data_IF_628271701217
#
_entry.id   IF_628271701217
#
_cell.length_a   1.000
_cell.length_b   1.000
_cell.length_c   1.000
_cell.angle_alpha   90.00
_cell.angle_beta   90.00
_cell.angle_gamma   90.00
#
_symmetry.space_group_name_H-M   'P 1'
#
loop_
_entity.id
_entity.type
_entity.pdbx_description
1 polymer ?
#
# COMPACT_ATOMS: atom_id res chain seq x y z
N UNK A 1 21.39 34.87 -0.40
CA UNK A 1 22.53 34.61 0.45
C UNK A 1 21.77 34.79 1.77
N UNK A 2 22.02 33.09 2.67
CA UNK A 2 21.37 33.74 4.43
C UNK A 2 19.88 33.18 3.95
N UNK A 3 19.64 32.57 5.20
CA UNK A 3 19.70 31.59 6.05
C UNK A 3 18.21 30.66 6.44
N UNK A 4 17.72 29.32 6.39
CA UNK A 4 16.81 28.71 7.37
C UNK A 4 17.52 28.53 8.25
N UNK A 5 17.47 28.89 9.54
CA UNK A 5 17.76 28.69 11.21
C UNK A 5 16.81 29.37 12.30
N UNK A 6 15.87 28.44 12.87
CA UNK A 6 16.20 27.24 13.61
C UNK A 6 14.83 26.68 13.70
N UNK A 7 14.59 25.47 14.03
CA UNK A 7 13.67 24.10 14.59
C UNK A 7 14.48 24.05 15.64
N UNK A 8 13.39 24.23 16.96
CA UNK A 8 13.78 23.50 18.04
C UNK A 8 12.48 23.93 18.76
N UNK A 9 12.17 22.81 20.15
CA UNK A 9 12.66 21.96 20.47
C UNK A 9 11.08 21.63 21.58
N UNK A 10 11.24 20.33 21.59
CA UNK A 10 11.30 19.81 22.97
C UNK A 10 9.61 19.48 23.28
N UNK A 11 8.39 18.63 23.70
CA UNK A 11 8.52 17.87 24.62
C UNK A 11 7.26 18.74 26.10
N UNK A 12 6.55 17.39 26.23
CA UNK A 12 6.05 16.66 27.35
C UNK A 12 4.92 15.92 27.38
N UNK A 13 5.57 14.98 28.63
CA UNK A 13 4.57 13.57 28.89
C UNK A 13 3.22 14.45 29.63
N UNK A 14 2.28 13.78 29.60
CA UNK A 14 1.40 13.60 30.51
C UNK A 14 -0.02 12.51 30.83
N UNK A 15 0.77 11.85 31.40
CA UNK A 15 -0.32 10.31 31.90
C UNK A 15 -1.40 10.59 32.79
N UNK A 16 -2.06 10.56 32.63
CA UNK A 16 -3.46 10.17 33.89
C UNK A 16 -4.15 9.15 33.66
N UNK A 17 -3.94 7.97 34.66
CA UNK A 17 -4.86 7.26 34.96
C UNK A 17 -6.23 7.39 35.89
N UNK A 18 -7.18 6.43 35.56
CA UNK A 18 -8.31 6.54 37.10
C UNK A 18 -9.71 5.68 36.41
N UNK A 19 -9.97 4.57 36.20
CA UNK A 19 -10.01 3.60 37.43
C UNK A 19 -11.55 4.15 37.58
N UNK A 20 -12.17 2.17 37.73
CA UNK A 20 -13.10 1.57 38.54
C UNK A 20 -14.48 1.87 37.76
N UNK A 21 -15.42 0.56 37.86
CA UNK A 21 -15.25 -0.90 38.29
C UNK A 21 -16.47 -2.10 37.55
N UNK A 22 -16.26 -2.89 37.82
CA UNK A 22 -16.86 -4.17 37.82
C UNK A 22 -18.35 -4.34 38.08
N UNK A 23 -18.67 -5.09 36.89
CA UNK A 23 -20.21 -5.38 37.60
C UNK A 23 -20.75 -6.95 36.14
N UNK A 24 -20.23 -7.80 36.88
CA UNK A 24 -20.25 -9.63 36.51
C UNK A 24 -21.81 -10.00 36.15
N UNK A 25 -22.16 -10.24 35.12
CA UNK A 25 -23.44 -11.03 34.66
C UNK A 25 -22.85 -12.13 33.36
N UNK A 26 -22.96 -13.25 34.13
CA UNK A 26 -22.50 -14.34 33.05
C UNK A 26 -23.98 -14.67 32.51
N UNK A 27 -23.51 -15.00 30.90
CA UNK A 27 -24.78 -15.10 30.22
C UNK A 27 -23.94 -15.88 28.94
N UNK A 28 -23.35 -16.98 29.18
CA UNK A 28 -23.47 -17.82 27.85
C UNK A 28 -24.13 -18.03 26.94
N UNK A 29 -23.72 -17.48 25.86
CA UNK A 29 -24.27 -17.92 24.53
C UNK A 29 -22.66 -18.52 23.61
N UNK A 30 -22.39 -19.15 23.84
CA UNK A 30 -21.13 -19.67 23.32
C UNK A 30 -21.66 -20.53 21.78
N UNK A 31 -21.37 -19.32 21.01
CA UNK A 31 -21.42 -19.57 19.43
C UNK A 31 -20.10 -20.90 19.13
N UNK A 32 -20.05 -21.76 19.65
CA UNK A 32 -18.93 -22.84 19.52
C UNK A 32 -18.84 -22.57 17.55
N UNK A 33 -17.69 -21.94 17.11
CA UNK A 33 -16.94 -22.71 16.05
C UNK A 33 -16.48 -23.92 16.35
N UNK A 34 -16.44 -24.96 15.24
CA UNK A 34 -15.76 -26.05 15.94
C UNK A 34 -14.31 -25.99 16.10
N UNK A 35 -13.85 -26.81 17.33
CA UNK A 35 -12.52 -27.53 17.75
C UNK A 35 -12.07 -28.44 16.63
N UNK A 36 -11.55 -27.60 16.08
CA UNK A 36 -10.36 -28.53 14.68
C UNK A 36 -9.22 -29.26 15.90
N UNK A 37 -10.15 -30.30 16.67
CA UNK A 37 -9.16 -31.18 17.23
C UNK A 37 -8.76 -32.05 16.74
N UNK A 38 -7.50 -31.81 15.78
CA UNK A 38 -6.24 -32.68 14.81
C UNK A 38 -5.54 -31.95 14.22
N UNK A 39 -4.26 -31.34 14.79
CA UNK A 39 -2.78 -31.62 14.45
C UNK A 39 -2.20 -30.89 15.46
N UNK A 40 -0.99 -31.61 15.51
CA UNK A 40 0.21 -31.26 16.40
C UNK A 40 0.71 -29.92 16.33
N UNK A 41 0.85 -29.27 16.84
CA UNK A 41 1.63 -27.54 16.36
C UNK A 41 1.85 -26.88 17.52
N UNK A 42 2.40 -26.99 19.14
CA UNK A 42 2.81 -26.99 19.80
C UNK A 42 4.00 -27.29 20.04
N UNK A 43 4.82 -26.00 19.69
CA UNK A 43 5.99 -25.58 19.07
C UNK A 43 6.30 -25.12 17.99
N UNK A 44 5.15 -24.50 17.01
CA UNK A 44 5.48 -23.59 15.67
C UNK A 44 4.94 -21.83 16.05
N UNK A 45 4.99 -20.94 15.57
CA UNK A 45 4.74 -19.73 15.96
C UNK A 45 3.69 -19.25 15.20
N UNK A 46 2.62 -19.27 16.33
CA UNK A 46 1.71 -18.26 16.01
C UNK A 46 1.56 -16.49 15.49
N UNK A 47 1.63 -15.98 14.08
CA UNK A 47 1.51 -14.91 13.40
C UNK A 47 0.61 -13.80 14.22
N UNK A 48 -0.78 -14.56 14.41
CA UNK A 48 -1.97 -13.96 14.27
C UNK A 48 -1.93 -13.63 15.24
N UNK A 49 -1.97 -15.23 17.08
CA UNK A 49 -1.51 -14.77 18.00
C UNK A 49 -0.68 -14.04 18.15
N UNK A 50 0.36 -13.92 18.30
CA UNK A 50 1.71 -13.28 18.50
C UNK A 50 1.37 -11.33 17.77
N UNK A 51 1.02 -11.43 16.77
CA UNK A 51 0.52 -9.85 16.28
C UNK A 51 -0.60 -9.41 16.62
N UNK A 52 -2.01 -9.80 17.63
CA UNK A 52 -2.89 -9.78 18.76
C UNK A 52 -2.35 -9.42 19.86
N UNK A 53 -1.53 -10.18 20.58
CA UNK A 53 -0.80 -9.90 21.88
C UNK A 53 0.11 -8.74 21.81
N UNK A 54 1.02 -8.24 20.54
CA UNK A 54 1.98 -7.71 20.55
C UNK A 54 1.90 -6.55 19.49
N UNK A 55 0.75 -5.66 19.89
CA UNK A 55 0.33 -4.55 18.77
C UNK A 55 1.77 -4.09 18.77
N UNK A 56 2.27 -3.25 19.36
CA UNK A 56 3.76 -2.54 19.34
C UNK A 56 4.73 -2.97 18.39
N UNK A 57 4.96 -4.63 18.04
CA UNK A 57 5.66 -5.58 17.41
C UNK A 57 4.91 -5.43 15.96
N UNK A 58 3.31 -5.26 15.77
CA UNK A 58 2.54 -5.58 14.67
C UNK A 58 2.67 -3.84 13.85
N UNK A 59 2.92 -3.01 15.06
CA UNK A 59 3.50 -1.57 14.29
C UNK A 59 4.75 -1.25 13.94
N UNK A 60 6.05 -2.10 14.27
CA UNK A 60 7.01 -1.82 14.29
C UNK A 60 7.63 -2.29 12.91
N UNK A 61 7.17 -3.82 12.74
CA UNK A 61 7.50 -4.81 11.79
C UNK A 61 6.24 -4.79 10.37
N UNK A 62 5.31 -4.81 11.18
CA UNK A 62 3.82 -4.56 10.33
C UNK A 62 3.22 -6.15 11.02
N UNK A 63 2.08 -7.23 10.09
CA UNK A 63 1.61 -8.30 10.48
C UNK A 63 1.53 -9.38 10.12
N UNK A 64 2.39 -8.69 8.72
CA UNK A 64 3.01 -10.20 7.74
C UNK A 64 3.24 -11.36 9.06
N UNK A 65 3.21 -13.29 8.48
CA UNK A 65 3.54 -13.86 9.18
C UNK A 65 4.81 -14.26 9.35
N UNK A 66 5.99 -13.75 8.54
CA UNK A 66 7.18 -13.76 8.33
C UNK A 66 8.24 -12.77 8.72
N UNK A 67 7.31 -11.23 8.92
CA UNK A 67 7.88 -9.95 9.89
C UNK A 67 7.87 -10.08 11.65
N UNK A 68 6.77 -10.92 11.69
CA UNK A 68 6.27 -10.92 13.33
C UNK A 68 7.47 -11.70 13.82
N UNK A 69 7.30 -13.11 12.75
CA UNK A 69 8.67 -14.53 12.78
C UNK A 69 9.69 -13.88 12.99
N UNK A 70 10.15 -13.44 12.31
CA UNK A 70 11.76 -12.61 11.83
C UNK A 70 11.79 -11.94 13.40
N UNK A 71 10.92 -10.89 13.95
CA UNK A 71 11.08 -10.12 15.23
C UNK A 71 10.81 -10.98 16.12
N UNK A 72 10.24 -12.19 16.44
CA UNK A 72 10.77 -13.38 17.47
C UNK A 72 11.70 -13.85 17.73
N UNK A 73 12.15 -14.40 16.34
CA UNK A 73 13.80 -15.08 16.70
C UNK A 73 15.07 -14.14 16.91
N UNK A 74 14.70 -12.85 16.18
CA UNK A 74 15.74 -11.90 16.81
C UNK A 74 16.06 -11.19 17.93
N UNK A 75 14.39 -11.05 18.62
CA UNK A 75 14.42 -9.91 19.29
C UNK A 75 13.21 -10.80 20.51
N UNK A 76 12.48 -10.92 19.95
CA UNK A 76 11.06 -12.05 20.57
C UNK A 76 11.12 -12.71 21.88
N UNK A 77 12.68 -13.71 21.54
CA UNK A 77 12.96 -14.63 22.52
C UNK A 77 13.63 -14.19 23.64
N UNK A 78 14.46 -13.47 23.11
CA UNK A 78 15.34 -12.36 24.15
C UNK A 78 14.56 -11.76 25.55
N UNK A 79 13.55 -10.85 24.68
CA UNK A 79 12.64 -10.21 25.19
C UNK A 79 11.58 -11.37 26.09
N UNK A 80 11.85 -12.11 26.12
CA UNK A 80 10.61 -12.98 27.11
C UNK A 80 9.06 -13.18 26.14
N UNK A 81 9.32 -12.19 24.90
CA UNK A 81 7.66 -12.64 24.25
C UNK A 81 7.09 -14.13 24.17
N UNK A 82 5.71 -14.41 24.01
CA UNK A 82 4.93 -15.84 23.62
C UNK A 82 4.71 -15.91 22.52
N UNK A 83 5.50 -16.85 21.82
CA UNK A 83 4.57 -17.14 20.52
C UNK A 83 4.13 -18.02 19.68
N UNK A 84 3.15 -18.33 20.73
CA UNK A 84 1.92 -19.06 20.12
C UNK A 84 1.16 -19.46 21.65
N UNK A 85 -0.47 -19.42 21.67
CA UNK A 85 -1.28 -19.68 22.82
C UNK A 85 -0.67 -21.22 23.85
N UNK A 86 0.06 -20.74 24.68
CA UNK A 86 0.56 -21.82 26.06
C UNK A 86 1.83 -21.92 26.02
N UNK A 87 2.24 -21.00 24.98
CA UNK A 87 3.91 -21.45 25.14
C UNK A 87 4.50 -20.65 26.36
N UNK A 88 5.78 -20.53 26.94
CA UNK A 88 6.40 -20.25 28.09
C UNK A 88 6.66 -18.74 27.47
N UNK A 89 7.41 -17.59 28.02
CA UNK A 89 7.88 -16.79 27.53
C UNK A 89 9.25 -17.02 27.10
N UNK A 90 9.49 -16.29 25.89
CA UNK A 90 10.91 -17.01 25.27
C UNK A 90 11.27 -17.97 24.71
N UNK A 91 10.10 -18.88 24.69
CA UNK A 91 10.31 -20.50 24.28
C UNK A 91 10.66 -20.46 22.75
N UNK A 92 11.64 -21.72 22.64
CA UNK A 92 12.17 -21.67 21.21
C UNK A 92 11.14 -22.40 20.22
N UNK A 93 10.78 -21.48 18.75
CA UNK A 93 9.97 -22.42 17.71
C UNK A 93 10.81 -22.65 16.80
N UNK A 94 10.21 -23.61 16.11
CA UNK A 94 10.56 -24.66 15.42
C UNK A 94 9.27 -24.74 13.74
N UNK A 95 10.00 -22.69 13.18
CA UNK A 95 8.67 -22.62 11.88
C UNK A 95 7.31 -22.19 12.46
N UNK A 96 7.06 -21.23 11.52
CA UNK A 96 5.48 -20.69 11.98
C UNK A 96 4.40 -21.72 11.22
N UNK A 97 3.35 -21.90 12.34
CA UNK A 97 2.39 -22.75 12.15
C UNK A 97 2.25 -22.73 10.64
N UNK A 98 1.70 -24.25 9.99
CA UNK A 98 1.26 -24.37 8.83
C UNK A 98 -0.72 -23.71 8.53
N UNK A 99 -0.59 -22.02 8.84
CA UNK A 99 -1.64 -21.98 8.22
C UNK A 99 -1.77 -21.28 6.72
N UNK A 100 -1.89 -22.10 5.79
CA UNK A 100 -0.92 -22.10 4.12
C UNK A 100 -1.83 -20.31 3.81
N UNK A 101 -0.82 -19.62 4.06
CA UNK A 101 -1.05 -18.42 2.91
C UNK A 101 0.38 -18.27 2.08
N UNK A 102 0.57 -18.60 0.81
CA UNK A 102 1.48 -19.00 -0.27
C UNK A 102 2.69 -17.69 0.15
N UNK A 103 4.04 -18.93 0.48
CA UNK A 103 5.20 -18.54 0.70
C UNK A 103 5.94 -17.98 -0.36
N UNK A 104 6.26 -16.61 -0.06
CA UNK A 104 7.16 -15.61 -0.77
C UNK A 104 8.46 -15.52 -0.13
N UNK A 105 9.26 -16.36 -0.50
CA UNK A 105 10.82 -16.78 0.44
C UNK A 105 11.47 -15.01 0.16
N UNK A 106 11.52 -14.51 1.25
CA UNK A 106 12.90 -13.76 1.38
C UNK A 106 13.65 -14.24 1.78
N UNK A 107 14.78 -14.68 0.79
CA UNK A 107 16.13 -14.66 0.89
C UNK A 107 17.09 -13.33 0.87
N UNK A 108 17.52 -13.56 1.54
CA UNK A 108 18.51 -11.88 1.82
C UNK A 108 18.37 -11.53 0.40
N UNK A 109 18.46 -9.89 0.20
CA UNK A 109 18.43 -9.18 -1.13
C UNK A 109 20.39 -9.72 -1.87
N UNK A 110 20.19 -10.84 -2.55
CA UNK A 110 21.40 -11.11 -3.45
C UNK A 110 20.96 -9.66 -4.27
N UNK A 111 21.81 -9.03 -4.63
CA UNK A 111 21.77 -8.29 -6.10
C UNK A 111 21.41 -8.90 -7.12
N UNK A 112 20.27 -9.31 -7.53
CA UNK A 112 19.67 -9.84 -8.58
C UNK A 112 20.07 -8.62 -9.27
N UNK A 113 21.44 -8.88 -10.19
CA UNK A 113 22.03 -8.72 -11.76
C UNK A 113 20.85 -8.77 -12.32
N UNK A 114 19.45 -7.89 -11.97
CA UNK A 114 19.15 -7.40 -13.31
C UNK A 114 19.86 -7.25 -14.74
N UNK A 115 20.28 -8.04 -15.27
CA UNK A 115 20.91 -7.28 -16.45
C UNK A 115 20.40 -6.49 -17.40
N UNK A 116 20.84 -5.26 -17.15
CA UNK A 116 20.31 -4.00 -17.30
C UNK A 116 20.92 -3.62 -18.80
N UNK A 117 21.61 -4.77 -19.58
CA UNK A 117 22.42 -4.26 -20.63
C UNK A 117 23.52 -3.53 -20.63
N UNK A 118 24.78 -3.20 -21.79
CA UNK A 118 25.75 -2.55 -21.88
C UNK A 118 25.90 -1.37 -22.47
N UNK A 119 24.58 -0.98 -22.75
CA UNK A 119 24.22 0.71 -23.56
C UNK A 119 24.77 1.38 -22.54
N UNK A 120 25.00 2.67 -23.48
CA UNK A 120 25.05 4.04 -22.78
C UNK A 120 23.11 4.11 -21.63
N UNK A 121 23.62 4.86 -20.36
CA UNK A 121 23.05 4.86 -19.34
C UNK A 121 22.20 6.49 -19.58
N UNK A 122 21.28 6.88 -19.55
CA UNK A 122 20.73 8.19 -19.13
C UNK A 122 20.38 8.21 -17.78
N UNK A 123 20.00 9.37 -17.05
CA UNK A 123 19.44 10.02 -15.71
C UNK A 123 18.53 10.81 -16.16
N UNK A 124 17.28 11.01 -15.57
CA UNK A 124 16.06 11.73 -15.82
C UNK A 124 16.67 13.26 -15.10
N UNK A 125 17.38 12.62 -14.12
CA UNK A 125 17.88 14.06 -12.78
C UNK A 125 18.61 15.26 -13.71
N UNK A 126 19.27 14.98 -15.13
CA UNK A 126 20.19 15.74 -15.51
C UNK A 126 20.42 15.82 -17.40
N UNK A 127 19.74 14.38 -17.51
CA UNK A 127 19.21 13.90 -18.93
C UNK A 127 21.26 14.05 -19.50
N UNK A 128 22.08 13.97 -18.59
CA UNK A 128 22.94 13.49 -19.19
C UNK A 128 24.03 12.04 -19.27
N UNK A 129 25.08 11.54 -20.17
CA UNK A 129 24.85 10.16 -20.12
C UNK A 129 25.79 9.77 -19.15
N UNK A 130 25.53 8.88 -18.22
CA UNK A 130 26.23 8.21 -16.89
C UNK A 130 26.86 7.01 -16.98
N UNK A 131 27.83 6.49 -16.79
CA UNK A 131 28.04 5.24 -16.01
C UNK A 131 27.23 4.32 -15.81
N UNK A 132 27.22 2.80 -15.67
CA UNK A 132 26.61 2.07 -15.38
C UNK A 132 26.49 1.76 -13.80
N UNK A 133 27.81 2.22 -13.16
CA UNK A 133 27.75 2.22 -11.33
C UNK A 133 26.67 3.02 -10.95
N UNK A 134 27.18 4.49 -11.53
CA UNK A 134 26.41 6.03 -11.30
C UNK A 134 24.73 6.00 -11.69
N UNK A 135 24.34 4.75 -12.91
CA UNK A 135 22.57 4.31 -12.82
C UNK A 135 22.54 3.65 -12.12
N UNK A 136 23.08 2.40 -11.23
CA UNK A 136 22.35 1.65 -10.51
C UNK A 136 22.73 2.10 -8.96
N UNK A 137 23.74 3.12 -8.94
CA UNK A 137 23.24 3.89 -7.40
C UNK A 137 21.80 4.29 -7.65
N UNK A 138 21.35 5.11 -8.60
CA UNK A 138 20.06 5.89 -8.74
C UNK A 138 19.02 4.94 -8.79
N UNK A 139 19.19 3.78 -9.48
CA UNK A 139 18.03 2.89 -9.06
C UNK A 139 17.28 2.84 -7.83
N UNK A 140 18.83 2.32 -6.82
CA UNK A 140 18.70 1.61 -6.01
C UNK A 140 18.60 2.88 -4.87
N UNK A 141 18.74 4.21 -4.67
CA UNK A 141 18.36 4.89 -4.13
C UNK A 141 17.09 5.97 -4.54
N UNK A 142 16.44 5.47 -5.64
CA UNK A 142 14.79 5.56 -5.93
C UNK A 142 14.02 4.15 -5.21
N UNK A 143 14.35 3.32 -5.37
CA UNK A 143 14.04 1.96 -5.05
C UNK A 143 13.79 2.27 -2.96
N UNK A 144 14.51 2.37 -2.66
CA UNK A 144 14.43 2.79 -1.12
C UNK A 144 13.46 3.83 -1.20
N UNK A 145 13.29 4.93 -1.94
CA UNK A 145 12.32 5.96 -1.27
C UNK A 145 11.03 5.03 -2.05
N UNK A 146 10.75 4.37 -2.95
CA UNK A 146 9.45 3.78 -3.13
C UNK A 146 9.39 3.14 -1.77
N UNK A 147 10.28 2.36 -1.64
CA UNK A 147 9.44 1.28 -0.77
C UNK A 147 9.17 2.00 0.54
N UNK A 148 10.05 2.66 0.98
CA UNK A 148 9.91 3.60 2.27
C UNK A 148 8.70 4.61 2.28
N UNK A 149 8.46 4.89 1.03
CA UNK A 149 6.87 5.48 1.00
C UNK A 149 5.22 4.57 1.09
N UNK A 150 5.79 3.39 0.97
CA UNK A 150 4.49 2.76 1.18
C UNK A 150 3.77 2.66 -0.44
N UNK A 151 4.24 3.06 -2.04
CA UNK A 151 3.60 2.53 -2.16
C UNK A 151 3.34 1.50 -3.23
N UNK A 152 2.21 1.22 -3.98
CA UNK A 152 1.31 -0.06 -4.20
C UNK A 152 2.70 -0.53 -5.00
N UNK A 153 2.71 -2.11 -5.24
CA UNK A 153 3.60 -2.55 -6.21
C UNK A 153 3.09 -3.80 -6.80
N UNK A 154 3.24 -4.42 -8.30
CA UNK A 154 2.90 -5.48 -8.84
C UNK A 154 3.02 -6.15 -7.74
N UNK A 155 1.67 -7.05 -7.30
CA UNK A 155 1.59 -8.05 -7.37
C UNK A 155 0.53 -8.07 -5.81
N UNK A 156 0.50 -6.85 -5.73
CA UNK A 156 -0.40 -6.86 -4.60
C UNK A 156 -2.12 -6.81 -4.46
N UNK A 157 -2.67 -7.14 -3.83
CA UNK A 157 -3.80 -7.33 -3.62
C UNK A 157 -4.89 -6.16 -4.01
N UNK A 158 -6.14 -6.32 -4.04
CA UNK A 158 -7.33 -5.37 -3.68
C UNK A 158 -7.33 -4.79 -3.00
N UNK A 159 -7.67 -5.26 -1.69
CA UNK A 159 -7.47 -5.03 -0.02
C UNK A 159 -6.60 -4.47 0.71
N UNK A 160 -5.03 -4.71 0.05
CA UNK A 160 -3.92 -4.03 0.24
C UNK A 160 -3.99 -2.66 -0.38
N UNK A 161 -4.17 -2.71 -1.74
CA UNK A 161 -4.71 -1.86 -2.24
C UNK A 161 -5.35 -0.45 -1.81
N UNK A 162 -6.88 -1.04 -1.28
CA UNK A 162 -7.64 -0.36 -0.37
C UNK A 162 -7.20 0.28 0.92
N UNK A 163 -6.17 -0.81 1.42
CA UNK A 163 -6.20 0.17 2.90
C UNK A 163 -5.05 1.17 2.39
N UNK A 164 -4.03 1.11 1.38
CA UNK A 164 -3.23 2.06 1.08
C UNK A 164 -4.03 3.31 0.23
N UNK A 165 -4.94 3.18 -0.22
CA UNK A 165 -5.67 4.22 -0.36
C UNK A 165 -6.66 4.99 1.04
N UNK A 166 -7.16 4.17 1.81
CA UNK A 166 -7.84 4.31 3.02
C UNK A 166 -6.67 5.49 3.98
N UNK A 167 -5.37 5.16 3.65
CA UNK A 167 -4.37 5.86 4.47
C UNK A 167 -4.18 7.29 4.00
N UNK A 168 -4.24 7.27 2.52
CA UNK A 168 -4.28 8.83 2.27
C UNK A 168 -5.62 9.51 2.56
N UNK A 169 -6.38 9.09 3.16
CA UNK A 169 -6.99 10.28 3.84
C UNK A 169 -6.94 10.96 5.34
N UNK A 170 -5.81 10.57 5.76
CA UNK A 170 -4.47 10.87 6.58
C UNK A 170 -3.79 12.60 5.83
N UNK A 171 -3.45 12.31 4.69
CA UNK A 171 -3.04 13.39 4.10
C UNK A 171 -4.33 14.11 3.60
N UNK A 172 -5.06 13.65 2.97
CA UNK A 172 -6.39 14.44 2.27
C UNK A 172 -7.51 14.12 3.17
N UNK A 173 -7.95 14.53 4.01
CA UNK A 173 -8.98 14.08 4.37
C UNK A 173 -10.37 15.29 3.76
N UNK A 174 -11.36 14.70 4.10
CA UNK A 174 -12.45 15.06 3.37
C UNK A 174 -12.61 16.49 3.92
N UNK A 175 -13.01 17.60 2.63
CA UNK A 175 -13.40 18.83 2.39
C UNK A 175 -11.43 20.01 2.23
N UNK A 176 -10.71 18.71 2.09
CA UNK A 176 -9.18 19.72 2.20
C UNK A 176 -9.14 19.70 0.62
N UNK A 177 -8.81 21.30 0.87
CA UNK A 177 -8.57 22.08 -0.94
C UNK A 177 -7.89 21.54 -1.14
N UNK A 178 -8.11 20.39 -2.51
CA UNK A 178 -7.07 20.06 -3.50
C UNK A 178 -6.89 20.20 -4.94
N UNK A 179 -7.92 21.14 -5.75
CA UNK A 179 -7.53 21.62 -6.79
C UNK A 179 -8.85 21.03 -7.29
N UNK A 180 -9.10 21.34 -8.60
CA UNK A 180 -9.80 20.64 -9.47
C UNK A 180 -9.82 18.91 -9.72
N UNK A 181 -10.59 18.65 -10.49
CA UNK A 181 -11.24 16.89 -10.41
C UNK A 181 -9.82 16.16 -10.60
N UNK A 182 -8.83 16.80 -11.70
CA UNK A 182 -7.20 16.19 -12.09
C UNK A 182 -6.27 16.46 -10.79
N UNK A 183 -6.80 17.52 -10.58
CA UNK A 183 -5.19 17.81 -9.61
C UNK A 183 -5.72 16.60 -8.08
N UNK A 184 -7.11 16.55 -8.02
CA UNK A 184 -7.47 15.66 -6.75
C UNK A 184 -7.11 14.42 -6.99
N UNK A 185 -7.27 13.73 -8.49
CA UNK A 185 -6.94 12.41 -8.78
C UNK A 185 -5.59 12.49 -8.90
N UNK A 186 -4.75 13.15 -9.60
CA UNK A 186 -2.92 13.19 -9.44
C UNK A 186 -2.73 12.98 -7.84
N UNK A 187 -3.03 13.80 -6.85
CA UNK A 187 -2.77 13.11 -5.77
C UNK A 187 -3.01 11.87 -5.13
N UNK A 188 -4.25 11.61 -4.99
CA UNK A 188 -4.56 10.04 -4.95
C UNK A 188 -3.47 8.82 -5.52
N UNK A 189 -3.64 8.99 -6.87
CA UNK A 189 -2.81 8.31 -7.41
C UNK A 189 -1.27 8.35 -7.58
N UNK A 190 -0.63 9.35 -6.91
CA UNK A 190 0.81 9.40 -7.46
C UNK A 190 1.19 9.44 -5.46
N UNK A 191 -0.14 9.03 -3.87
CA UNK A 191 -0.12 8.68 -3.27
C UNK A 191 0.34 7.29 -3.32
N UNK A 192 -0.77 6.66 -4.44
CA UNK A 192 -0.78 5.31 -4.32
C UNK A 192 0.62 4.57 -5.29
N UNK A 193 0.84 5.09 -6.25
CA UNK A 193 1.79 4.35 -7.33
C UNK A 193 3.10 5.08 -7.61
N UNK A 194 3.20 6.42 -6.73
CA UNK A 194 4.15 7.11 -6.63
C UNK A 194 4.05 8.36 -8.05
N UNK A 195 4.89 9.49 -8.15
CA UNK A 195 4.74 10.14 -9.66
C UNK A 195 5.93 9.46 -10.57
N UNK A 196 5.61 8.68 -11.63
CA UNK A 196 6.08 8.86 -13.02
C UNK A 196 7.51 9.80 -12.42
N UNK A 197 7.35 10.85 -12.32
CA UNK A 197 8.67 11.74 -12.61
C UNK A 197 9.44 11.15 -11.82
N UNK A 198 9.03 10.68 -10.55
CA UNK A 198 10.29 10.48 -9.39
C UNK A 198 10.74 9.28 -9.12
N UNK A 199 9.98 8.36 -9.70
CA UNK A 199 10.17 7.07 -9.54
C UNK A 199 10.78 6.24 -10.96
N UNK A 200 11.14 7.04 -12.05
CA UNK A 200 11.61 6.86 -13.06
C UNK A 200 12.99 7.24 -13.42
N UNK A 201 13.79 5.48 -13.52
CA UNK A 201 15.59 6.06 -13.27
C UNK A 201 15.96 6.61 -14.57
N UNK A 202 15.52 6.00 -15.52
CA UNK A 202 15.96 6.82 -16.70
C UNK A 202 16.01 5.91 -17.94
N UNK A 203 16.82 6.20 -18.99
CA UNK A 203 17.04 5.64 -19.85
C UNK A 203 18.32 4.04 -20.53
N UNK A 204 18.21 3.60 -21.17
CA UNK A 204 19.09 2.37 -21.39
C UNK A 204 18.67 1.80 -22.73
N UNK A 205 19.82 2.01 -23.93
CA UNK A 205 20.16 1.98 -24.52
C UNK A 205 20.07 0.31 -24.92
N UNK A 206 19.24 -0.25 -25.73
CA UNK A 206 19.32 -2.18 -26.21
C UNK A 206 19.04 -1.92 -27.33
N UNK A 207 19.72 -2.49 -28.23
CA UNK A 207 19.47 -2.76 -29.47
C UNK A 207 19.97 -1.43 -30.47
N UNK A 208 18.18 -1.14 -31.11
CA UNK A 208 18.42 -0.33 -32.30
C UNK A 208 16.71 0.38 -30.86
N UNK A 209 16.16 0.61 -30.09
CA UNK A 209 15.82 1.13 -29.32
C UNK A 209 16.17 1.38 -27.84
N UNK A 210 15.72 2.87 -27.37
CA UNK A 210 16.01 3.04 -25.77
C UNK A 210 14.64 2.70 -24.96
N UNK A 211 15.19 1.96 -23.90
CA UNK A 211 14.35 1.22 -22.80
C UNK A 211 14.11 2.03 -21.16
N UNK A 212 13.22 2.78 -21.24
CA UNK A 212 12.63 3.04 -20.17
C UNK A 212 12.97 1.96 -18.60
N UNK A 213 13.79 2.38 -17.69
CA UNK A 213 13.99 1.68 -16.52
C UNK A 213 13.46 2.40 -15.66
N UNK A 214 12.24 1.61 -14.89
CA UNK A 214 11.65 2.00 -13.94
C UNK A 214 12.32 1.47 -12.39
N UNK A 215 11.80 1.84 -11.32
CA UNK A 215 12.03 1.21 -10.08
C UNK A 215 11.46 -0.18 -9.98
N UNK A 216 11.76 -1.16 -9.17
CA UNK A 216 11.37 -2.47 -9.30
C UNK A 216 9.80 -2.53 -9.04
N UNK A 217 8.69 -3.38 -9.04
CA UNK A 217 7.25 -3.50 -8.72
C UNK A 217 7.05 -2.17 -9.27
N UNK A 218 7.35 -1.18 -10.06
CA UNK A 218 6.18 -0.10 -10.47
C UNK A 218 5.25 -0.41 -10.98
N UNK A 219 3.85 -0.28 -10.36
CA UNK A 219 2.90 -0.83 -11.19
C UNK A 219 2.59 0.17 -12.90
N UNK A 220 2.12 -0.68 -13.70
CA UNK A 220 2.17 -0.37 -14.78
C UNK A 220 0.21 0.47 -15.14
N UNK A 221 0.29 1.67 -16.04
CA UNK A 221 -0.87 2.36 -15.96
C UNK A 221 -0.94 2.10 -17.35
N UNK A 222 -2.28 1.99 -17.59
CA UNK A 222 -2.83 1.41 -19.54
C UNK A 222 -4.28 2.01 -19.20
N UNK A 223 -4.81 2.65 -20.46
CA UNK A 223 -5.97 2.72 -20.64
C UNK A 223 -6.47 1.66 -21.25
N UNK A 224 -7.98 1.84 -20.72
CA UNK A 224 -9.27 0.45 -21.10
C UNK A 224 -9.97 1.63 -21.66
N UNK A 225 -11.08 1.17 -23.59
CA UNK A 225 -11.89 1.83 -23.49
C UNK A 225 -13.43 1.18 -23.10
N UNK A 226 -14.09 2.41 -23.02
CA UNK A 226 -15.57 2.30 -21.96
C UNK A 226 -16.25 0.97 -21.98
N UNK A 227 -16.36 0.45 -23.54
CA UNK A 227 -18.08 -0.50 -23.55
C UNK A 227 -18.32 -1.82 -23.38
N UNK A 228 -17.49 -2.38 -22.83
CA UNK A 228 -17.83 -4.00 -22.50
C UNK A 228 -16.99 -4.44 -21.46
N UNK A 229 -16.37 -3.80 -20.59
CA UNK A 229 -15.04 -4.04 -19.88
C UNK A 229 -15.37 -3.87 -18.21
N UNK A 230 -16.01 -2.79 -18.01
CA UNK A 230 -16.33 -1.76 -17.15
C UNK A 230 -16.45 -2.64 -15.59
N UNK A 231 -17.80 -3.77 -15.55
CA UNK A 231 -17.79 -4.55 -14.22
C UNK A 231 -16.68 -5.57 -14.31
N UNK A 232 -16.04 -6.17 -14.95
CA UNK A 232 -14.69 -7.18 -14.81
C UNK A 232 -13.91 -6.72 -14.45
N UNK A 233 -13.36 -5.54 -14.83
CA UNK A 233 -12.11 -4.89 -15.46
C UNK A 233 -11.42 -3.81 -14.47
N UNK A 234 -12.59 -2.96 -13.99
CA UNK A 234 -12.65 -2.08 -13.38
C UNK A 234 -12.00 -2.23 -11.56
N UNK A 235 -10.52 -1.80 -11.33
CA UNK A 235 -9.99 -1.90 -9.47
C UNK A 235 -10.35 -1.11 -8.78
N UNK A 236 -10.36 -1.59 -7.85
CA UNK A 236 -9.40 -0.06 -6.58
C UNK A 236 -8.13 0.13 -6.86
N UNK A 237 -8.49 1.90 -6.60
CA UNK A 237 -6.97 2.54 -7.21
C UNK A 237 -6.98 2.72 -8.69
N UNK A 238 -8.54 2.43 -9.91
CA UNK A 238 -8.22 2.65 -10.78
C UNK A 238 -8.93 4.40 -11.05
N UNK A 239 -8.12 4.65 -12.05
CA UNK A 239 -8.90 5.87 -11.87
C UNK A 239 -9.94 5.98 -13.16
N UNK A 240 -10.68 6.74 -12.87
CA UNK A 240 -12.24 7.11 -13.94
C UNK A 240 -12.90 8.09 -14.22
N UNK A 241 -12.78 8.19 -16.00
CA UNK A 241 -13.03 9.29 -16.39
C UNK A 241 -14.63 9.53 -16.93
N UNK A 242 -15.58 10.44 -16.68
CA UNK A 242 -17.12 10.33 -16.63
C UNK A 242 -17.36 11.98 -17.59
N UNK A 243 -18.33 11.47 -18.02
CA UNK A 243 -18.52 12.99 -18.13
C UNK A 243 -19.93 13.39 -17.40
N UNK A 244 -19.55 14.66 -16.83
CA UNK A 244 -20.59 14.73 -15.59
C UNK A 244 -22.11 15.69 -16.80
N UNK A 245 -22.78 16.09 -15.60
CA UNK A 245 -24.43 16.60 -16.52
C UNK A 245 -24.44 17.76 -17.04
N UNK A 246 -23.35 18.55 -17.13
CA UNK A 246 -22.66 19.66 -17.79
C UNK A 246 -21.96 19.22 -18.87
N UNK A 247 -21.98 18.53 -19.24
CA UNK A 247 -21.12 17.46 -20.44
C UNK A 247 -19.64 18.36 -20.39
N UNK A 248 -19.18 18.25 -19.25
CA UNK A 248 -17.74 18.62 -18.84
C UNK A 248 -17.24 17.33 -18.32
N UNK A 249 -15.79 16.98 -18.19
CA UNK A 249 -15.14 15.62 -18.28
C UNK A 249 -14.65 15.79 -16.02
N UNK A 250 -14.95 14.85 -15.94
CA UNK A 250 -14.87 14.46 -14.05
C UNK A 250 -13.74 12.95 -14.11
N UNK A 251 -12.89 13.56 -13.47
CA UNK A 251 -11.92 12.10 -12.84
C UNK A 251 -12.12 11.83 -11.37
N UNK A 252 -12.32 10.66 -11.28
CA UNK A 252 -12.13 10.54 -9.85
C UNK A 252 -11.50 8.57 -9.30
N UNK A 253 -10.86 8.49 -8.38
CA UNK A 253 -10.79 6.84 -8.15
C UNK A 253 -11.54 6.12 -7.36
N UNK A 254 -11.02 4.66 -7.90
CA UNK A 254 -12.08 3.95 -7.47
C UNK A 254 -11.49 3.60 -5.31
N UNK A 255 -12.53 3.71 -4.88
CA UNK A 255 -12.30 3.07 -3.46
C UNK A 255 -12.75 2.30 -3.23
N UNK A 256 -13.63 1.50 -3.51
CA UNK A 256 -14.30 0.26 -3.12
C UNK A 256 -15.44 0.10 -4.46
N UNK A 257 -15.67 -1.54 -4.51
CA UNK A 257 -16.56 -2.24 -5.40
C UNK A 257 -17.70 -2.98 -4.39
N UNK A 258 -18.42 -2.86 -5.52
CA UNK A 258 -19.84 -3.91 -4.82
C UNK A 258 -20.66 -4.31 -6.00
N UNK A 259 -21.83 -5.47 -5.85
CA UNK A 259 -22.59 -5.93 -6.85
C UNK A 259 -23.49 -4.64 -7.43
N UNK A 260 -23.22 -3.36 -6.82
CA UNK A 260 -24.53 -2.19 -6.95
C UNK A 260 -23.95 -1.15 -7.96
N UNK A 261 -22.40 -1.31 -7.24
CA UNK A 261 -21.60 -0.19 -8.02
C UNK A 261 -20.58 0.26 -7.30
N UNK A 262 -19.51 1.37 -7.76
CA UNK A 262 -18.74 1.80 -7.27
C UNK A 262 -18.49 2.74 -5.93
N UNK A 263 -17.93 3.04 -5.04
CA UNK A 263 -17.72 4.56 -4.52
C UNK A 263 -16.07 4.65 -5.15
N UNK A 264 -15.68 5.98 -4.94
CA UNK A 264 -14.98 6.71 -5.38
C UNK A 264 -14.61 7.69 -4.07
N UNK A 265 -12.96 8.50 -4.49
CA UNK A 265 -12.71 9.41 -4.28
C UNK A 265 -12.39 10.36 -5.56
N UNK A 266 -12.96 11.52 -4.86
CA UNK A 266 -12.97 12.51 -6.18
C UNK A 266 -12.41 13.91 -5.46
N UNK A 267 -12.63 15.21 -6.21
CA UNK A 267 -12.58 16.81 -5.93
C UNK A 267 -13.42 17.65 -6.65
N UNK A 268 -13.52 18.76 -6.22
CA UNK A 268 -14.41 19.95 -6.60
C UNK A 268 -15.55 19.46 -7.42
N UNK A 269 -16.54 19.01 -6.58
CA UNK A 269 -17.34 18.54 -6.48
C UNK A 269 -18.71 19.94 -6.18
N UNK A 270 -19.44 20.26 -7.54
CA UNK A 270 -20.11 21.90 -7.50
C UNK A 270 -19.14 22.67 -7.32
N UNK A 271 -17.95 22.64 -8.27
CA UNK A 271 -16.87 23.67 -8.36
C UNK A 271 -16.43 23.77 -6.69
N UNK A 272 -16.34 22.80 -5.90
CA UNK A 272 -15.43 23.67 -4.49
C UNK A 272 -13.97 23.49 -4.50
N UNK A 273 -13.83 22.50 -4.94
CA UNK A 273 -12.76 22.46 -5.30
C UNK A 273 -11.28 21.86 -4.06
N UNK A 274 -12.49 20.39 -3.42
CA UNK A 274 -12.45 19.94 -2.31
C UNK A 274 -12.46 18.83 -2.44
N UNK A 275 -11.71 17.68 -1.71
CA UNK A 275 -11.90 16.34 -1.68
C UNK A 275 -13.11 15.94 -0.71
N UNK A 276 -13.46 14.76 -1.82
CA UNK A 276 -14.87 13.67 -1.25
C UNK A 276 -14.19 12.69 -1.45
N UNK A 277 -14.50 11.77 -0.18
CA UNK A 277 -14.44 10.40 0.09
C UNK A 277 -15.96 9.59 0.28
N UNK A 278 -16.13 8.83 -0.64
CA UNK A 278 -17.51 7.75 -0.78
C UNK A 278 -18.50 8.07 -1.62
N UNK A 279 -18.49 8.79 -2.70
CA UNK A 279 -19.65 9.24 -2.99
C UNK A 279 -20.22 7.57 -4.03
N UNK A 280 -21.26 7.41 -4.37
CA UNK A 280 -21.49 5.76 -4.44
C UNK A 280 -21.88 6.70 -5.89
N UNK A 281 -21.53 5.29 -7.17
CA UNK A 281 -22.25 5.42 -8.43
C UNK A 281 -22.67 3.94 -9.04
N UNK A 282 -23.58 3.96 -8.98
CA UNK A 282 -24.42 2.57 -9.87
C UNK A 282 -23.41 2.21 -10.99
N UNK A 283 -23.74 1.37 -10.95
CA UNK A 283 -23.16 0.71 -12.39
C UNK A 283 -24.02 0.94 -13.81
N UNK A 284 -25.31 1.58 -13.89
CA UNK A 284 -26.11 2.16 -14.72
C UNK A 284 -25.80 3.58 -14.64
N UNK A 285 -25.09 3.91 -13.56
CA UNK A 285 -24.97 5.64 -13.74
C UNK A 285 -23.62 5.60 -14.76
N UNK A 286 -22.42 4.82 -14.56
CA UNK A 286 -21.25 4.63 -15.14
C UNK A 286 -21.47 4.66 -16.55
N UNK A 287 -21.94 3.52 -16.40
CA UNK A 287 -22.11 3.28 -18.12
C UNK A 287 -22.46 3.84 -19.17
N UNK A 288 -23.39 4.53 -18.33
CA UNK A 288 -23.87 5.90 -19.20
C UNK A 288 -23.39 7.22 -19.62
N UNK A 289 -21.98 7.14 -18.54
CA UNK A 289 -21.06 8.76 -18.60
C UNK A 289 -19.86 8.25 -18.91
N UNK A 290 -19.83 6.39 -18.97
CA UNK A 290 -18.20 6.33 -18.58
C UNK A 290 -17.10 6.58 -20.15
N UNK A 291 -16.65 7.23 -19.71
CA UNK A 291 -15.74 7.70 -21.36
C UNK A 291 -14.33 6.35 -21.58
N UNK A 292 -13.24 6.73 -20.38
CA UNK A 292 -11.76 5.37 -20.21
C UNK A 292 -11.81 5.49 -18.89
N UNK A 293 -11.22 4.36 -18.35
CA UNK A 293 -10.59 3.76 -17.46
C UNK A 293 -8.49 3.98 -17.39
N UNK A 294 -8.19 4.76 -16.90
CA UNK A 294 -6.74 4.23 -16.31
C UNK A 294 -6.49 3.08 -15.17
N UNK A 295 -6.25 2.18 -16.27
CA UNK A 295 -6.15 1.16 -15.18
C UNK A 295 -4.98 1.02 -14.49
N UNK A 296 -4.63 0.26 -13.22
CA UNK A 296 -3.31 -0.10 -12.83
C UNK A 296 -3.47 -1.43 -12.48
N UNK A 297 -2.13 -2.02 -12.98
CA UNK A 297 -1.90 -3.45 -13.33
C UNK A 297 -0.96 -3.77 -12.30
N UNK A 298 -1.46 -3.68 -10.82
CA UNK A 298 -0.63 -4.26 -9.62
C UNK A 298 -1.31 -6.05 -9.29
#
# INVERSE_FOLDING_TARGET
MKKRENFAKKLIVGAMAAAMAFGAVEGAGMVTSPARADQEDAGSFDPVYYAALYPDVAAAVGTSPEALYSHYVNFGQKEGRIPYEGATGGESVDGTADTAADTATVTTPVQTTVDIGNGPFWLFTDGEEVDKATFLQEKQRLQQQFDAAGYVHVGWTEQQVQARLLSLKEQYPEGMKVGNCSSGAARITNGLYGDPYDIHVGWVAQGDDDVLMTVDGCVPKRSIASRSVAESSLRIGDEVYIKNSEGLGHVMVVLSRSSDGITVVESNQNSDMKMHWGRFISWAELDACLRYIWHYEY
#
